data_IF_443069146459
#
_entry.id   IF_443069146459
#
_cell.length_a   1.000
_cell.length_b   1.000
_cell.length_c   1.000
_cell.angle_alpha   90.00
_cell.angle_beta   90.00
_cell.angle_gamma   90.00
#
_symmetry.space_group_name_H-M   'P 1'
#
loop_
_entity.id
_entity.type
_entity.pdbx_description
1 polymer ?
#
# COMPACT_ATOMS: atom_id res chain seq x y z
N UNK A 1 10.49 -18.39 1.80
CA UNK A 1 8.98 -18.06 1.79
C UNK A 1 7.74 -19.11 2.20
N UNK A 2 6.75 -18.84 2.14
CA UNK A 2 5.59 -19.74 2.07
C UNK A 2 4.59 -19.06 0.92
N UNK A 3 4.28 -20.40 0.60
CA UNK A 3 3.08 -20.21 -0.32
C UNK A 3 1.97 -20.98 0.11
N UNK A 4 0.37 -19.86 -0.02
CA UNK A 4 -0.62 -20.32 0.33
C UNK A 4 -1.33 -20.37 -0.78
N UNK A 5 -2.35 -21.35 -1.49
CA UNK A 5 -2.94 -21.61 -2.66
C UNK A 5 -4.26 -22.10 -1.85
N UNK A 6 -5.24 -21.08 -2.65
CA UNK A 6 -6.40 -21.82 -2.63
C UNK A 6 -7.07 -22.80 -3.70
N UNK A 7 -7.74 -23.97 -3.65
CA UNK A 7 -8.88 -24.53 -4.73
C UNK A 7 -9.98 -23.34 -5.68
N UNK A 8 -10.15 -22.21 -4.61
CA UNK A 8 -11.30 -21.84 -5.22
C UNK A 8 -11.13 -20.01 -5.29
N UNK A 9 -11.89 -19.60 -5.71
CA UNK A 9 -11.44 -18.23 -6.14
C UNK A 9 -12.61 -17.46 -5.16
N UNK A 10 -11.90 -16.90 -4.16
CA UNK A 10 -12.33 -16.14 -2.91
C UNK A 10 -11.83 -14.93 -3.35
N UNK A 11 -11.23 -14.20 -3.96
CA UNK A 11 -10.80 -13.00 -4.18
C UNK A 11 -9.77 -12.02 -3.53
N UNK A 12 -9.16 -11.72 -3.28
CA UNK A 12 -7.99 -10.95 -3.02
C UNK A 12 -8.55 -10.20 -1.32
N UNK A 13 -9.57 -10.07 -1.18
CA UNK A 13 -9.53 -10.04 0.97
C UNK A 13 -9.38 -11.19 1.47
N UNK A 14 -10.13 -12.10 1.05
CA UNK A 14 -9.88 -13.53 1.34
C UNK A 14 -8.45 -13.83 1.55
N UNK A 15 -7.54 -14.10 0.48
CA UNK A 15 -6.30 -14.19 0.51
C UNK A 15 -5.28 -13.22 1.33
N UNK A 16 -5.42 -11.85 1.77
CA UNK A 16 -4.75 -11.59 2.21
C UNK A 16 -5.36 -11.83 3.84
N UNK A 17 -6.71 -11.99 4.09
CA UNK A 17 -7.06 -12.51 5.69
C UNK A 17 -6.42 -13.70 6.01
N UNK A 18 -5.96 -14.80 5.01
CA UNK A 18 -5.32 -16.15 5.25
C UNK A 18 -4.15 -16.11 5.47
N UNK A 19 -3.50 -15.05 4.09
CA UNK A 19 -1.68 -14.71 4.97
C UNK A 19 -1.39 -13.86 5.82
N UNK A 20 -2.51 -13.15 6.41
CA UNK A 20 -1.95 -12.72 7.71
C UNK A 20 -2.43 -13.34 8.92
N UNK A 21 -3.53 -14.08 8.54
CA UNK A 21 -3.41 -15.06 10.18
C UNK A 21 -2.37 -16.34 9.98
N UNK A 22 -1.46 -16.78 8.70
CA UNK A 22 -0.44 -17.36 8.81
C UNK A 22 0.92 -16.30 9.20
N UNK A 23 1.04 -15.27 9.21
CA UNK A 23 1.85 -14.28 9.43
C UNK A 23 2.17 -14.48 11.30
N UNK A 24 3.54 -14.63 11.31
CA UNK A 24 4.65 -14.22 12.36
C UNK A 24 5.41 -12.96 12.81
N UNK A 25 5.55 -11.59 11.76
CA UNK A 25 6.02 -10.68 11.64
C UNK A 25 4.99 -9.47 12.79
N UNK A 26 5.51 -9.17 13.20
CA UNK A 26 5.10 -8.01 14.41
C UNK A 26 4.64 -6.89 13.16
N UNK A 27 4.63 -6.22 12.42
CA UNK A 27 3.89 -6.06 10.93
C UNK A 27 3.61 -6.37 10.24
N UNK A 28 2.58 -6.37 9.48
CA UNK A 28 1.90 -6.47 8.25
C UNK A 28 2.19 -5.99 7.00
N UNK A 29 2.60 -5.97 5.99
CA UNK A 29 2.75 -5.10 4.89
C UNK A 29 1.60 -5.79 3.79
N UNK A 30 0.77 -5.33 2.81
CA UNK A 30 0.14 -5.86 2.25
C UNK A 30 0.59 -4.87 0.93
N UNK A 31 0.85 -6.02 -0.04
CA UNK A 31 1.73 -5.72 -1.73
C UNK A 31 1.19 -6.12 -2.62
N UNK A 32 0.84 -5.44 -3.38
CA UNK A 32 -0.02 -6.39 -4.60
C UNK A 32 1.22 -6.42 -5.65
N UNK A 33 0.51 -7.52 -6.81
CA UNK A 33 2.05 -8.38 -7.60
C UNK A 33 2.40 -7.62 -8.65
N UNK A 34 1.72 -6.70 -8.54
CA UNK A 34 2.30 -5.46 -10.22
C UNK A 34 3.05 -4.54 -9.51
N UNK A 35 3.47 -4.40 -7.93
CA UNK A 35 3.82 -3.78 -6.75
C UNK A 35 6.06 -3.26 -7.49
N UNK A 36 6.45 -2.40 -7.88
CA UNK A 36 7.71 -1.85 -8.07
C UNK A 36 8.30 -1.50 -7.25
N UNK A 37 9.30 -1.64 -5.99
CA UNK A 37 9.58 -0.46 -4.71
C UNK A 37 11.14 0.18 -5.61
N UNK A 38 10.58 0.92 -4.99
CA UNK A 38 12.48 1.79 -5.22
C UNK A 38 13.43 1.53 -3.78
N UNK A 39 14.33 1.98 -3.64
CA UNK A 39 15.36 1.46 -2.83
C UNK A 39 14.81 2.78 -1.61
N UNK A 40 14.94 2.00 -0.65
CA UNK A 40 14.50 2.85 1.19
C UNK A 40 13.13 2.61 1.09
N UNK A 41 12.44 2.41 0.48
CA UNK A 41 10.83 2.36 0.22
C UNK A 41 10.68 2.05 1.58
N UNK A 42 11.46 1.02 2.95
CA UNK A 42 10.15 0.55 3.58
C UNK A 42 10.69 1.34 5.07
N UNK A 43 11.96 1.87 5.55
CA UNK A 43 12.52 2.93 6.06
C UNK A 43 11.80 4.00 6.84
N UNK A 44 10.60 4.74 6.08
CA UNK A 44 10.37 5.99 6.07
C UNK A 44 8.72 5.35 7.06
N UNK A 45 8.33 4.15 5.96
CA UNK A 45 6.94 3.65 6.78
C UNK A 45 7.26 2.55 7.97
N UNK A 46 8.13 2.38 8.32
CA UNK A 46 8.97 2.02 9.10
C UNK A 46 8.80 2.54 10.49
N UNK A 47 9.77 3.88 10.11
CA UNK A 47 9.08 5.25 11.65
C UNK A 47 8.04 5.94 11.77
N UNK A 48 6.96 5.24 11.41
CA UNK A 48 5.93 6.34 11.68
C UNK A 48 4.92 5.09 12.14
N UNK A 49 5.30 4.08 12.41
CA UNK A 49 5.05 2.60 12.60
C UNK A 49 5.47 2.55 14.12
N UNK A 50 7.00 2.73 14.43
CA UNK A 50 7.77 2.51 15.19
C UNK A 50 6.95 3.51 16.67
N UNK A 51 6.91 4.68 16.20
CA UNK A 51 6.38 5.55 17.45
C UNK A 51 4.86 5.63 17.88
N UNK A 52 4.08 4.92 17.06
CA UNK A 52 2.83 4.69 17.04
C UNK A 52 1.99 3.40 16.10
N UNK A 53 1.90 2.40 16.91
CA UNK A 53 1.13 1.41 16.62
C UNK A 53 -0.39 1.08 16.35
N UNK A 54 -0.78 1.82 16.51
CA UNK A 54 -1.94 2.02 16.49
C UNK A 54 -2.03 2.59 14.95
N UNK A 55 -1.19 2.87 14.17
CA UNK A 55 -1.70 3.04 12.79
C UNK A 55 -1.78 2.55 11.33
N UNK A 56 -2.11 2.84 10.62
CA UNK A 56 -2.58 2.19 9.21
C UNK A 56 -1.69 3.49 8.35
N UNK A 57 -0.23 2.89 7.78
CA UNK A 57 0.21 3.51 7.39
C UNK A 57 0.16 3.53 5.39
N UNK A 58 -0.10 4.38 4.68
CA UNK A 58 -0.25 4.13 3.10
C UNK A 58 0.49 4.87 2.65
N UNK A 59 1.72 4.27 1.58
CA UNK A 59 2.63 4.70 0.88
C UNK A 59 2.22 5.64 -0.22
N UNK A 60 2.58 6.95 -0.86
CA UNK A 60 1.96 6.96 -2.03
C UNK A 60 2.47 6.04 -2.96
N UNK A 61 1.92 5.85 -4.33
CA UNK A 61 2.18 4.85 -5.10
C UNK A 61 1.84 5.54 -6.86
N UNK A 62 2.90 5.52 -7.17
CA UNK A 62 3.23 6.26 -8.54
C UNK A 62 2.86 5.13 -10.05
N UNK A 63 2.03 5.96 -10.87
CA UNK A 63 1.90 4.60 -12.11
C UNK A 63 3.42 4.64 -12.74
N UNK A 64 3.42 3.68 -13.45
CA UNK A 64 4.24 2.91 -14.23
C UNK A 64 3.98 3.48 -15.55
N UNK A 65 4.22 4.22 -16.50
CA UNK A 65 3.84 4.30 -17.73
C UNK A 65 3.94 3.57 -18.78
N UNK A 66 3.68 3.10 -19.88
CA UNK A 66 3.86 2.45 -20.73
C UNK A 66 4.92 2.32 -21.54
N UNK A 67 5.93 3.31 -21.24
CA UNK A 67 7.32 3.33 -21.39
C UNK A 67 8.48 2.60 -20.75
N UNK A 68 8.20 2.18 -19.78
CA UNK A 68 8.80 1.57 -18.95
C UNK A 68 9.74 2.30 -18.00
N UNK A 69 10.11 3.49 -18.61
CA UNK A 69 11.00 4.30 -18.16
C UNK A 69 10.96 5.49 -17.47
N UNK A 70 9.75 6.01 -17.59
CA UNK A 70 9.13 7.29 -16.60
C UNK A 70 7.69 6.51 -15.73
N UNK A 71 8.15 7.49 -14.53
CA UNK A 71 7.14 7.28 -13.29
C UNK A 71 6.18 8.86 -13.76
N UNK A 72 4.86 8.17 -13.99
CA UNK A 72 3.81 9.47 -13.87
C UNK A 72 4.06 9.48 -12.26
N UNK A 73 4.32 11.04 -12.08
CA UNK A 73 3.65 11.87 -11.14
C UNK A 73 2.35 12.27 -11.47
N UNK A 74 2.02 11.38 -10.44
CA UNK A 74 0.25 11.53 -10.18
C UNK A 74 0.13 12.68 -9.19
N UNK A 75 -1.09 13.71 -9.46
CA UNK A 75 -1.08 13.97 -8.32
C UNK A 75 -1.32 13.67 -6.96
N UNK A 76 -1.17 14.05 -6.25
CA UNK A 76 -1.29 14.00 -4.37
C UNK A 76 -2.94 13.76 -3.83
N UNK A 77 -3.24 11.98 -4.32
CA UNK A 77 -4.32 12.08 -3.86
C UNK A 77 -4.79 11.25 -3.08
N UNK A 78 -5.05 11.36 -1.62
CA UNK A 78 -5.39 11.14 -0.88
C UNK A 78 -6.32 10.02 -0.25
N UNK A 79 -6.40 8.78 -0.22
CA UNK A 79 -7.60 7.78 -0.38
C UNK A 79 -8.35 8.04 1.30
N UNK A 80 -9.20 8.61 1.26
CA UNK A 80 -10.58 7.78 2.58
C UNK A 80 -11.12 6.92 2.18
N UNK A 81 -11.23 6.61 3.58
CA UNK A 81 -12.05 5.18 3.35
C UNK A 81 -13.66 5.48 4.10
N UNK A 82 -14.82 6.09 3.63
CA UNK A 82 -16.05 6.53 4.24
C UNK A 82 -16.73 5.07 5.35
N UNK A 83 -17.57 5.37 6.10
CA UNK A 83 -18.24 4.72 6.69
C UNK A 83 -19.62 3.94 6.16
N UNK A 84 -19.63 4.07 4.60
CA UNK A 84 -20.17 3.22 3.99
C UNK A 84 -18.80 2.16 3.36
N UNK A 85 -17.53 1.91 3.73
CA UNK A 85 -16.71 1.25 3.52
C UNK A 85 -16.31 1.40 1.48
N UNK A 86 -16.57 2.30 1.38
CA UNK A 86 -16.34 2.93 -0.02
C UNK A 86 -14.89 3.74 -0.06
N UNK A 87 -13.89 3.60 -0.84
CA UNK A 87 -13.37 4.55 -0.75
C UNK A 87 -13.61 6.00 -2.40
N UNK A 88 -12.95 7.29 -1.73
CA UNK A 88 -12.98 8.25 -1.90
C UNK A 88 -11.63 8.83 -2.24
N UNK A 89 -11.59 9.73 -3.59
CA UNK A 89 -10.04 10.20 -3.98
C UNK A 89 -10.18 11.64 -3.30
N UNK A 90 -8.77 12.35 -2.44
CA UNK A 90 -9.28 13.78 -2.81
C UNK A 90 -8.08 14.28 -2.78
N UNK A 91 -8.47 15.08 -4.05
CA UNK A 91 -6.96 15.99 -4.23
C UNK A 91 -6.36 16.71 -2.98
N UNK A 92 -5.08 16.84 -2.80
CA UNK A 92 -4.57 17.69 -1.44
C UNK A 92 -3.81 19.06 -2.59
N UNK A 93 -4.64 19.90 -2.92
CA UNK A 93 -3.61 21.28 -3.61
C UNK A 93 -2.23 21.43 -2.68
N UNK A 94 -2.48 21.67 -1.38
CA UNK A 94 -1.51 22.04 -0.43
C UNK A 94 0.27 21.10 -0.08
N UNK A 95 0.04 20.00 -0.48
CA UNK A 95 1.00 19.07 -0.59
C UNK A 95 1.81 19.94 -1.52
N UNK A 96 2.67 20.55 -2.33
CA UNK A 96 3.51 20.76 -2.88
C UNK A 96 4.73 20.14 -2.50
N UNK A 97 5.55 19.00 -2.81
CA UNK A 97 6.57 18.61 -2.84
C UNK A 97 7.74 19.86 -2.80
N UNK A 98 7.93 20.11 -1.49
CA UNK A 98 9.06 20.62 -0.97
C UNK A 98 10.52 19.95 -1.41
N UNK A 99 11.04 19.69 -2.46
CA UNK A 99 12.01 19.50 -3.05
C UNK A 99 13.03 18.44 -2.97
#
# INVERSE_FOLDING_TARGET
MKVYRSDTRNGQSAAWFKASAAAVGELLIFVDVSVVVNHGWLQPLLAKLIDNDNLIVVPHVDNILDDDRFFGIDDLLVNVLTWSLSTVYYEMPSLRREG
#
